data_IF_799524077096
#
_entry.id   IF_799524077096
#
_cell.length_a   1.000
_cell.length_b   1.000
_cell.length_c   1.000
_cell.angle_alpha   90.00
_cell.angle_beta   90.00
_cell.angle_gamma   90.00
#
_symmetry.space_group_name_H-M   'P 1'
#
loop_
_entity.id
_entity.type
_entity.pdbx_description
1 polymer ?
#
# COMPACT_ATOMS: atom_id res chain seq x y z
N UNK A 1 -20.42 12.60 -5.54
CA UNK A 1 -19.34 11.81 -5.20
C UNK A 1 -18.26 11.25 -4.44
N UNK A 2 -18.75 11.74 -2.94
CA UNK A 2 -18.44 11.43 -1.99
C UNK A 2 -18.59 10.22 -0.84
N UNK A 3 -18.40 9.22 -0.98
CA UNK A 3 -18.15 8.09 -0.69
C UNK A 3 -16.68 7.68 -0.12
N UNK A 4 -16.69 7.02 1.00
CA UNK A 4 -15.52 6.47 1.71
C UNK A 4 -14.50 6.04 0.97
N UNK A 5 -14.72 5.00 -0.25
CA UNK A 5 -13.68 4.64 -0.85
C UNK A 5 -12.87 5.88 -1.47
N UNK A 6 -13.94 7.04 -1.95
CA UNK A 6 -13.08 8.03 -2.53
C UNK A 6 -12.19 8.75 -1.68
N UNK A 7 -12.37 8.73 -0.36
CA UNK A 7 -11.56 9.19 0.43
C UNK A 7 -10.04 8.70 0.51
N UNK A 8 -9.98 7.10 0.76
CA UNK A 8 -9.01 6.57 0.74
C UNK A 8 -8.48 6.19 -0.63
N UNK A 9 -9.01 6.63 -1.94
CA UNK A 9 -8.11 6.86 -3.32
C UNK A 9 -7.47 8.28 -3.25
N UNK A 10 -8.01 9.32 -3.11
CA UNK A 10 -7.52 10.38 -2.92
C UNK A 10 -6.31 10.69 -1.53
N UNK A 11 -6.47 9.76 -0.71
CA UNK A 11 -4.91 9.13 0.22
C UNK A 11 -4.20 8.70 -0.46
N UNK A 12 -4.43 7.78 -1.06
CA UNK A 12 -3.52 7.10 -1.99
C UNK A 12 -3.07 7.84 -2.64
N UNK A 13 -3.82 8.61 -3.71
CA UNK A 13 -3.08 9.75 -5.19
C UNK A 13 -1.82 10.15 -3.84
N UNK A 14 -2.26 10.98 -2.96
CA UNK A 14 -1.03 12.04 -2.02
C UNK A 14 0.08 11.06 -1.32
N UNK A 15 -0.03 10.05 -1.22
CA UNK A 15 1.28 9.05 -0.60
C UNK A 15 1.66 8.64 -2.13
N UNK A 16 1.03 8.71 -2.94
CA UNK A 16 2.32 8.13 -4.34
C UNK A 16 2.83 9.53 -4.75
N UNK A 17 2.44 10.39 -4.87
CA UNK A 17 2.48 11.94 -5.46
C UNK A 17 3.65 12.19 -4.74
N UNK A 18 3.52 12.49 -3.36
CA UNK A 18 4.90 12.40 -2.38
C UNK A 18 5.95 11.32 -2.52
N UNK A 19 5.91 10.03 -2.86
CA UNK A 19 6.81 9.48 -3.71
C UNK A 19 7.32 9.63 -4.83
N UNK A 20 6.57 10.31 -5.87
CA UNK A 20 7.05 10.19 -6.94
C UNK A 20 7.93 12.00 -7.30
N UNK A 21 7.61 13.02 -5.94
CA UNK A 21 8.89 14.03 -5.62
C UNK A 21 9.84 14.00 -4.82
N UNK A 22 9.69 13.10 -3.87
CA UNK A 22 10.56 12.96 -2.73
C UNK A 22 11.50 12.11 -2.84
N UNK A 23 11.09 10.35 -3.12
CA UNK A 23 11.73 9.49 -3.31
C UNK A 23 12.39 9.24 -4.30
N UNK A 24 11.95 9.00 -5.47
CA UNK A 24 12.11 8.62 -6.51
C UNK A 24 13.19 9.15 -7.35
N UNK A 25 13.19 10.99 -7.37
CA UNK A 25 14.27 11.58 -8.03
C UNK A 25 15.54 11.36 -7.45
N UNK A 26 15.70 11.27 -5.94
CA UNK A 26 16.38 11.14 -5.05
C UNK A 26 17.60 9.92 -5.16
N UNK A 27 16.32 8.61 -5.34
CA UNK A 27 17.37 7.37 -5.15
C UNK A 27 17.44 7.04 -6.52
N UNK A 28 16.88 7.77 -7.68
CA UNK A 28 17.95 7.73 -8.76
C UNK A 28 19.10 8.36 -9.30
N UNK A 29 19.06 9.59 -8.48
CA UNK A 29 20.52 10.24 -8.38
C UNK A 29 21.49 9.40 -7.71
N UNK A 30 20.98 8.89 -6.72
CA UNK A 30 22.27 7.87 -5.74
C UNK A 30 22.52 7.05 -6.46
N UNK A 31 21.63 5.89 -7.18
CA UNK A 31 21.76 4.88 -7.93
C UNK A 31 22.42 5.39 -9.06
N UNK A 32 22.67 6.28 -10.05
CA UNK A 32 23.57 7.09 -11.08
C UNK A 32 24.58 7.47 -10.58
N UNK A 33 24.71 7.99 -9.54
CA UNK A 33 25.83 8.81 -9.49
C UNK A 33 26.74 7.89 -8.52
N UNK A 34 26.50 6.78 -7.62
CA UNK A 34 26.49 6.01 -6.79
C UNK A 34 27.54 7.13 -5.54
N UNK A 35 27.04 8.04 -5.66
CA UNK A 35 27.53 9.02 -4.36
C UNK A 35 26.17 10.13 -3.54
N UNK A 36 26.52 10.48 -3.01
CA UNK A 36 25.71 11.21 -2.12
C UNK A 36 26.12 12.65 -2.80
N UNK A 37 25.05 13.21 -3.52
CA UNK A 37 25.33 14.71 -3.70
C UNK A 37 24.61 15.58 -2.97
N UNK A 38 23.78 15.27 -2.82
CA UNK A 38 22.58 15.90 -1.84
C UNK A 38 22.63 16.62 -0.42
N UNK A 39 21.78 17.80 -0.02
CA UNK A 39 21.87 18.14 1.31
C UNK A 39 21.67 17.08 2.53
N UNK A 40 22.55 17.03 3.40
CA UNK A 40 23.02 16.27 4.51
C UNK A 40 21.26 15.60 4.68
N UNK A 41 20.66 16.43 5.14
CA UNK A 41 19.10 16.14 5.71
C UNK A 41 18.43 15.23 4.79
N UNK A 42 18.70 15.20 3.56
CA UNK A 42 18.04 14.54 2.82
C UNK A 42 18.27 13.11 3.07
N UNK A 43 19.34 12.46 2.94
CA UNK A 43 19.87 11.27 3.54
C UNK A 43 19.10 10.70 4.55
N UNK A 44 18.47 11.01 5.63
CA UNK A 44 17.18 10.70 6.67
C UNK A 44 16.00 11.26 6.05
N UNK A 45 15.58 12.20 5.42
CA UNK A 45 14.62 12.62 5.05
C UNK A 45 13.95 12.13 3.77
N UNK A 46 14.83 11.61 2.57
CA UNK A 46 13.75 10.79 1.25
C UNK A 46 13.36 9.28 2.14
N UNK A 47 14.37 8.61 2.65
CA UNK A 47 13.92 6.98 3.26
C UNK A 47 12.89 7.17 4.40
N UNK A 48 12.62 8.25 4.77
CA UNK A 48 11.86 8.12 6.13
C UNK A 48 10.11 8.40 5.16
N UNK A 49 10.10 9.55 4.10
CA UNK A 49 9.17 9.93 3.04
C UNK A 49 8.88 8.29 2.49
N UNK A 50 9.69 7.81 2.26
CA UNK A 50 9.67 6.61 1.60
C UNK A 50 8.17 5.50 2.10
N UNK A 51 8.84 5.30 3.14
CA UNK A 51 9.00 4.32 4.33
C UNK A 51 7.14 4.92 4.81
N UNK A 52 6.55 6.15 4.86
CA UNK A 52 5.99 6.64 5.62
C UNK A 52 4.84 6.31 4.46
N UNK A 53 5.19 7.15 3.05
CA UNK A 53 4.22 6.59 2.02
C UNK A 53 4.03 5.56 1.61
N UNK A 54 5.08 4.29 1.31
CA UNK A 54 4.70 3.35 1.16
C UNK A 54 3.97 2.42 2.03
N UNK A 55 3.75 2.65 3.20
CA UNK A 55 3.12 2.25 4.55
C UNK A 55 1.32 2.69 4.17
N UNK A 56 1.23 4.04 4.12
CA UNK A 56 0.42 4.37 4.36
C UNK A 56 -0.82 4.37 2.85
N UNK A 57 -0.03 3.90 1.67
CA UNK A 57 -0.71 3.20 0.67
C UNK A 57 -1.07 2.00 0.60
N UNK A 58 -0.10 0.75 1.40
CA UNK A 58 -0.66 -0.51 1.65
C UNK A 58 -1.42 -0.78 2.59
N UNK A 59 -1.57 0.40 3.62
CA UNK A 59 -3.14 0.10 5.03
C UNK A 59 -3.85 0.65 4.49
N UNK A 60 -3.54 1.78 3.68
CA UNK A 60 -4.80 2.05 2.67
C UNK A 60 -5.66 1.44 1.79
N UNK A 61 -5.03 0.01 0.74
CA UNK A 61 -5.29 -0.49 0.24
C UNK A 61 -6.02 -1.49 1.03
N UNK A 62 -5.52 -2.21 2.03
CA UNK A 62 -6.18 -3.39 2.73
C UNK A 62 -7.66 -2.76 3.64
N UNK A 63 -7.69 -1.50 4.12
CA UNK A 63 -9.08 -0.55 4.54
C UNK A 63 -9.96 -1.09 3.35
N UNK A 64 -9.51 -0.46 2.34
CA UNK A 64 -10.26 -0.12 0.89
C UNK A 64 -10.94 -1.56 0.80
N UNK A 65 -9.69 -2.82 0.76
CA UNK A 65 -10.16 -4.08 0.31
C UNK A 65 -11.59 -4.94 1.42
N UNK A 66 -11.03 -4.55 2.67
CA UNK A 66 -11.86 -4.64 3.98
C UNK A 66 -13.41 -4.00 4.04
N UNK A 67 -13.33 -2.65 3.37
CA UNK A 67 -14.62 -1.85 2.98
C UNK A 67 -15.12 -2.84 1.86
N UNK A 68 -14.80 -3.00 1.14
CA UNK A 68 -15.50 -3.86 -0.01
C UNK A 68 -15.62 -5.10 0.20
N UNK A 69 -15.33 -5.67 0.93
CA UNK A 69 -15.56 -6.91 1.92
C UNK A 69 -16.80 -7.31 2.51
N UNK A 70 -16.87 -6.52 3.49
CA UNK A 70 -18.16 -5.45 4.47
C UNK A 70 -19.52 -5.52 3.42
N UNK A 71 -19.01 -4.55 2.36
CA UNK A 71 -20.12 -4.06 1.34
C UNK A 71 -20.56 -5.56 0.93
N UNK A 72 -20.03 -6.34 0.26
CA UNK A 72 -20.58 -7.36 -0.27
C UNK A 72 -20.39 -8.42 0.50
N UNK A 73 -20.18 -8.87 1.51
CA UNK A 73 -20.45 -9.86 2.16
C UNK A 73 -22.21 -9.81 3.07
N UNK A 74 -21.71 -8.38 3.78
CA UNK A 74 -23.06 -7.76 4.98
C UNK A 74 -24.00 -6.46 3.98
N UNK A 75 -24.55 -6.59 3.00
CA UNK A 75 -25.48 -5.90 2.02
C UNK A 75 -26.43 -5.33 3.38
N UNK A 76 -26.83 -5.81 3.86
CA UNK A 76 -28.08 -5.31 5.25
C UNK A 76 -27.09 -4.69 6.45
N UNK A 77 -26.12 -4.49 6.14
CA UNK A 77 -25.70 -4.04 7.78
C UNK A 77 -25.15 -2.72 7.45
N UNK A 78 -24.86 -1.68 8.14
CA UNK A 78 -24.53 0.18 8.02
C UNK A 78 -23.33 0.14 7.73
N UNK A 79 -23.46 0.72 6.54
CA UNK A 79 -21.82 1.26 5.92
C UNK A 79 -21.04 2.39 6.01
N UNK A 80 -19.56 1.66 6.54
CA UNK A 80 -18.54 2.74 6.86
C UNK A 80 -18.83 4.34 7.09
N UNK A 81 -19.16 4.77 8.18
CA UNK A 81 -19.09 6.40 8.37
C UNK A 81 -17.67 7.02 7.89
N UNK A 82 -18.35 8.24 7.35
CA UNK A 82 -17.08 9.13 6.79
C UNK A 82 -16.31 9.32 7.63
N UNK A 83 -16.71 10.15 9.06
CA UNK A 83 -16.04 9.66 9.80
C UNK A 83 -14.82 8.59 10.68
N UNK A 84 -15.32 7.46 10.45
CA UNK A 84 -14.83 6.25 10.75
C UNK A 84 -13.52 6.58 9.54
N UNK A 85 -13.63 6.40 8.37
CA UNK A 85 -13.21 7.01 7.29
C UNK A 85 -11.47 8.17 7.17
N UNK A 86 -12.23 8.78 7.92
CA UNK A 86 -11.29 10.14 8.21
C UNK A 86 -10.50 9.61 9.44
N UNK A 87 -11.04 9.26 10.66
CA UNK A 87 -9.99 8.73 11.58
C UNK A 87 -9.38 7.47 11.24
N UNK A 88 -9.34 6.88 10.57
CA UNK A 88 -8.78 5.45 9.92
C UNK A 88 -7.66 6.43 9.11
N UNK A 89 -7.75 7.28 8.57
CA UNK A 89 -7.01 7.89 7.56
C UNK A 89 -5.89 8.43 8.52
N UNK A 90 -5.92 9.37 9.59
CA UNK A 90 -5.05 10.01 10.45
C UNK A 90 -4.32 8.88 11.33
N UNK A 91 -4.88 7.61 11.95
CA UNK A 91 -4.60 6.46 12.50
C UNK A 91 -3.25 5.89 11.19
N UNK A 92 -3.76 5.77 9.92
CA UNK A 92 -2.82 5.31 9.34
C UNK A 92 -1.64 6.08 9.45
N UNK A 93 -1.53 7.39 8.65
CA UNK A 93 -0.77 8.45 8.37
C UNK A 93 0.45 8.57 10.59
N UNK A 94 -0.02 8.14 11.34
CA UNK A 94 0.63 8.29 12.65
C UNK A 94 1.55 6.88 12.80
N UNK A 95 0.65 5.73 12.19
CA UNK A 95 1.29 4.48 12.48
C UNK A 95 2.34 4.91 11.68
N UNK A 96 2.29 4.62 10.32
CA UNK A 96 3.60 5.13 9.65
C UNK A 96 4.42 5.63 9.53
N UNK A 97 4.08 6.95 9.89
CA UNK A 97 5.00 7.86 10.84
C UNK A 97 6.44 7.41 11.76
N UNK A 98 5.20 6.59 12.74
CA UNK A 98 6.04 6.03 14.01
C UNK A 98 7.23 4.84 13.25
N UNK A 99 6.58 3.76 12.38
CA UNK A 99 7.19 3.25 11.62
C UNK A 99 8.56 3.73 10.29
N UNK A 100 8.36 4.69 10.07
CA UNK A 100 9.57 5.50 9.64
C UNK A 100 10.36 5.73 10.28
N UNK A 101 10.43 6.07 11.86
CA UNK A 101 11.17 7.12 12.92
C UNK A 101 12.65 6.04 12.68
N UNK A 102 12.50 4.81 12.70
CA UNK A 102 14.21 4.46 12.96
C UNK A 102 15.22 4.63 11.34
N UNK A 103 14.51 4.94 10.28
CA UNK A 103 15.14 5.13 8.62
C UNK A 103 15.54 6.89 9.16
N UNK A 104 14.69 7.75 10.01
CA UNK A 104 15.04 9.41 10.45
C UNK A 104 16.54 9.10 11.22
N UNK A 105 16.35 8.54 12.15
CA UNK A 105 17.74 8.21 13.21
C UNK A 105 18.86 7.77 12.69
N UNK A 106 18.74 6.54 12.02
CA UNK A 106 19.59 5.63 11.69
C UNK A 106 20.81 6.25 10.66
N UNK A 107 19.83 6.62 9.61
CA UNK A 107 20.28 7.51 8.18
C UNK A 107 20.77 8.34 8.38
N UNK A 108 22.60 8.70 8.57
CA UNK A 108 23.84 9.77 7.91
C UNK A 108 24.51 9.99 6.59
N UNK A 109 24.88 11.42 6.08
CA UNK A 109 25.83 10.92 5.47
C UNK A 109 27.15 10.61 5.91
N UNK A 110 28.07 10.16 5.04
CA UNK A 110 29.43 9.95 6.12
C UNK A 110 30.30 9.37 4.52
N UNK A 111 31.69 9.76 4.97
CA UNK A 111 32.77 9.49 3.73
C UNK A 111 33.18 7.79 3.65
N UNK A 112 33.09 7.13 2.87
CA UNK A 112 33.29 6.02 2.18
C UNK A 112 34.24 6.01 1.44
N UNK A 113 36.04 5.18 1.40
CA UNK A 113 36.55 5.07 0.65
C UNK A 113 36.02 4.55 -0.64
N UNK A 114 36.67 5.25 -1.88
CA UNK A 114 36.09 4.63 -3.09
C UNK A 114 37.33 3.77 -3.35
N UNK A 115 36.55 2.44 -4.01
CA UNK A 115 37.23 1.22 -4.45
C UNK A 115 37.98 1.72 -5.79
N UNK A 116 37.19 2.24 -6.78
CA UNK A 116 37.10 2.34 -7.99
C UNK A 116 38.69 3.38 -8.41
N UNK A 117 38.73 4.33 -7.35
CA UNK A 117 39.58 5.71 -7.83
C UNK A 117 41.19 5.53 -6.73
N UNK A 118 41.15 4.09 -6.33
CA UNK A 118 42.47 4.49 -5.64
C UNK A 118 42.18 4.78 -3.87
N UNK A 119 42.78 4.70 -2.58
CA UNK A 119 42.74 4.03 -1.85
C UNK A 119 42.54 5.30 -0.45
N UNK A 120 43.31 6.50 -1.07
CA UNK A 120 43.01 7.92 -0.61
C UNK A 120 41.81 8.08 -0.93
N UNK A 121 41.12 7.85 -1.88
CA UNK A 121 40.00 8.87 -2.30
C UNK A 121 38.77 8.90 -1.73
N UNK A 122 38.28 9.74 -0.92
CA UNK A 122 36.83 9.48 -0.23
C UNK A 122 35.40 9.81 -0.68
N UNK A 123 34.37 9.14 -0.91
CA UNK A 123 32.91 10.32 -1.32
C UNK A 123 32.13 9.84 -0.43
N UNK A 124 31.35 10.36 -0.07
CA UNK A 124 30.05 11.00 0.40
C UNK A 124 28.93 9.70 0.01
N UNK A 125 28.64 9.05 1.11
CA UNK A 125 27.40 7.92 1.35
C UNK A 125 25.93 7.91 2.32
N UNK A 126 25.22 7.96 2.16
CA UNK A 126 23.91 7.29 2.87
C UNK A 126 24.19 6.55 3.62
N UNK A 127 24.31 6.22 4.83
CA UNK A 127 24.37 4.33 5.38
C UNK A 127 23.59 4.77 6.73
N UNK A 128 23.37 3.70 7.54
CA UNK A 128 22.69 3.36 8.73
C UNK A 128 24.30 3.51 9.88
N UNK A 129 24.02 4.53 10.48
CA UNK A 129 25.53 5.11 11.47
C UNK A 129 25.13 4.77 13.16
N UNK A 130 23.77 5.27 13.15
CA UNK A 130 23.42 5.38 14.30
C UNK A 130 22.84 3.56 15.34
N UNK A 131 21.95 2.92 14.01
CA UNK A 131 21.74 1.61 14.76
C UNK A 131 22.71 0.48 14.33
N UNK A 132 22.68 -0.10 15.47
CA UNK A 132 23.59 -1.54 15.24
C UNK A 132 22.94 -2.52 13.93
N UNK A 133 24.59 -3.13 13.15
CA UNK A 133 23.87 -3.74 12.17
C UNK A 133 22.67 -4.63 12.10
N UNK A 134 22.90 -5.46 13.11
CA UNK A 134 21.64 -6.52 13.36
C UNK A 134 20.58 -5.80 13.89
N UNK A 135 20.30 -4.97 14.34
CA UNK A 135 19.28 -3.96 14.50
C UNK A 135 18.27 -4.17 13.73
N UNK A 136 18.99 -2.98 12.51
CA UNK A 136 18.94 -2.69 11.24
C UNK A 136 18.54 -3.52 10.31
N UNK A 137 18.87 -4.57 10.27
CA UNK A 137 19.01 -5.52 9.51
C UNK A 137 17.39 -6.45 9.91
N UNK A 138 17.45 -6.76 11.19
CA UNK A 138 16.08 -7.21 11.69
C UNK A 138 14.98 -6.56 11.67
N UNK A 139 15.27 -5.36 11.80
CA UNK A 139 13.82 -4.26 11.45
C UNK A 139 13.85 -3.82 10.03
N UNK A 140 14.64 -3.91 9.51
CA UNK A 140 14.64 -4.14 7.67
C UNK A 140 13.67 -5.35 7.25
N UNK A 141 13.81 -6.78 7.85
CA UNK A 141 13.00 -7.32 7.84
C UNK A 141 11.98 -7.99 8.04
N UNK A 142 11.49 -7.29 9.48
CA UNK A 142 10.26 -7.12 10.24
C UNK A 142 9.21 -5.84 9.43
N UNK A 143 10.12 -4.96 9.06
CA UNK A 143 9.37 -4.04 8.37
C UNK A 143 8.81 -4.84 6.66
N UNK A 144 9.43 -5.39 5.81
CA UNK A 144 9.22 -6.17 4.70
C UNK A 144 7.89 -6.73 4.49
N UNK A 145 8.09 -7.45 6.14
CA UNK A 145 7.33 -8.39 6.32
C UNK A 145 6.19 -8.04 6.81
N UNK A 146 5.98 -7.34 7.70
CA UNK A 146 4.92 -6.69 7.94
C UNK A 146 3.72 -5.65 7.18
N UNK A 147 4.79 -5.25 5.71
CA UNK A 147 4.34 -4.36 5.10
C UNK A 147 3.96 -4.31 3.72
N UNK A 148 4.38 -6.24 3.50
CA UNK A 148 4.85 -6.17 1.78
C UNK A 148 4.01 -7.98 2.08
N UNK A 149 4.26 -8.52 2.77
CA UNK A 149 3.70 -10.29 2.90
C UNK A 149 2.62 -10.27 3.77
N UNK A 150 1.67 -9.64 4.83
CA UNK A 150 0.84 -10.02 5.30
C UNK A 150 -0.28 -9.13 4.65
N UNK A 151 -0.10 -7.89 4.28
CA UNK A 151 -1.01 -7.38 3.34
C UNK A 151 -1.51 -7.62 2.30
N UNK A 152 -0.39 -8.13 1.23
CA UNK A 152 -0.85 -9.09 0.25
C UNK A 152 -1.37 -10.12 0.28
N UNK A 153 -1.22 -11.02 1.43
CA UNK A 153 -1.86 -11.70 1.72
C UNK A 153 -3.59 -11.71 2.70
N UNK A 154 -3.59 -10.77 3.22
CA UNK A 154 -5.09 -10.40 3.27
C UNK A 154 -5.63 -9.69 2.38
N UNK A 155 -5.27 -9.09 1.43
CA UNK A 155 -6.04 -8.42 0.61
C UNK A 155 -6.09 -9.46 -0.59
N UNK A 156 -5.37 -10.52 -0.94
CA UNK A 156 -5.83 -11.53 -2.18
C UNK A 156 -6.76 -12.17 -1.23
N UNK A 157 -6.61 -12.80 0.00
CA UNK A 157 -7.45 -13.81 0.80
C UNK A 157 -9.02 -13.35 0.64
N UNK A 158 -9.31 -11.62 1.05
CA UNK A 158 -10.28 -10.45 0.94
C UNK A 158 -11.13 -10.75 -0.47
N UNK A 159 -10.09 -10.46 -1.73
CA UNK A 159 -10.71 -10.53 -3.19
C UNK A 159 -11.41 -12.03 -3.72
N UNK A 160 -10.40 -12.97 -3.27
CA UNK A 160 -10.97 -14.27 -3.16
C UNK A 160 -11.83 -14.56 -2.38
N UNK A 161 -12.44 -14.11 -1.73
CA UNK A 161 -13.48 -14.13 -1.07
C UNK A 161 -14.94 -13.97 -1.60
N UNK A 162 -14.62 -12.63 -1.71
CA UNK A 162 -15.56 -11.88 -2.18
C UNK A 162 -15.39 -12.11 -3.95
N UNK A 163 -14.69 -12.76 -5.06
CA UNK A 163 -14.90 -13.67 -5.66
C UNK A 163 -16.20 -15.03 -5.69
N UNK A 164 -15.25 -15.65 -5.14
CA UNK A 164 -16.23 -16.90 -4.62
C UNK A 164 -17.79 -16.44 -3.94
N UNK A 165 -18.49 -15.56 -3.77
CA UNK A 165 -19.31 -15.06 -2.99
C UNK A 165 -20.10 -14.20 -4.56
N UNK A 166 -19.59 -13.52 -4.96
CA UNK A 166 -20.09 -13.17 -6.51
C UNK A 166 -20.15 -13.96 -7.44
N UNK A 167 -19.66 -15.41 -7.52
CA UNK A 167 -19.47 -16.74 -8.26
C UNK A 167 -20.63 -17.50 -7.87
N UNK A 168 -20.67 -17.12 -6.47
CA UNK A 168 -22.24 -18.00 -6.08
C UNK A 168 -23.65 -17.50 -6.22
N UNK A 169 -23.53 -15.70 -6.08
CA UNK A 169 -24.65 -15.09 -6.57
C UNK A 169 -24.91 -14.52 -7.63
N UNK A 170 -24.05 -15.32 -8.55
CA UNK A 170 -24.61 -15.04 -10.44
C UNK A 170 -24.94 -16.28 -10.44
N UNK A 171 -26.06 -16.77 -10.70
CA UNK A 171 -27.52 -16.92 -11.17
C UNK A 171 -28.53 -17.61 -11.30
N UNK A 172 -29.59 -16.58 -11.18
CA UNK A 172 -30.98 -16.65 -11.13
C UNK A 172 -30.91 -16.20 -12.43
N UNK A 173 -30.39 -16.60 -13.71
CA UNK A 173 -30.60 -16.90 -15.13
C UNK A 173 -31.68 -18.18 -15.77
N UNK A 174 -31.42 -19.08 -14.73
CA UNK A 174 -32.73 -20.12 -15.16
C UNK A 174 -33.59 -20.06 -14.33
N UNK A 175 -34.27 -19.09 -14.05
CA UNK A 175 -35.51 -18.99 -13.74
C UNK A 175 -35.99 -18.04 -14.70
N UNK A 176 -35.28 -17.10 -15.63
CA UNK A 176 -35.75 -16.77 -16.79
C UNK A 176 -36.04 -17.94 -18.36
N UNK A 177 -34.94 -18.70 -18.26
CA UNK A 177 -34.88 -19.68 -19.47
C UNK A 177 -36.46 -20.54 -19.14
N UNK A 178 -36.64 -21.47 -17.27
CA UNK A 178 -37.44 -21.90 -17.39
C UNK A 178 -38.69 -21.31 -17.56
N UNK A 179 -39.40 -19.74 -17.15
CA UNK A 179 -40.41 -19.11 -17.64
C UNK A 179 -40.26 -19.07 -19.02
N UNK A 180 -39.20 -18.93 -19.98
CA UNK A 180 -39.61 -18.33 -21.35
C UNK A 180 -40.14 -20.02 -21.77
N UNK A 181 -38.72 -20.74 -21.41
CA UNK A 181 -39.82 -22.22 -21.98
C UNK A 181 -41.02 -22.65 -21.25
N UNK A 182 -41.32 -22.31 -20.25
CA UNK A 182 -42.91 -22.61 -20.21
C UNK A 182 -43.81 -21.98 -20.60
N UNK A 183 -43.83 -20.60 -21.12
CA UNK A 183 -44.71 -19.77 -21.93
C UNK A 183 -44.07 -20.14 -23.28
N UNK A 184 -43.46 -20.40 -24.26
CA UNK A 184 -43.35 -21.23 -25.04
C UNK A 184 -44.27 -22.59 -25.00
N UNK A 185 -44.07 -23.36 -24.45
CA UNK A 185 -45.17 -24.64 -23.70
C UNK A 185 -46.18 -24.00 -23.89
N UNK A 186 -47.03 -23.52 -22.89
CA UNK A 186 -48.03 -22.97 -23.10
C UNK A 186 -48.90 -22.34 -24.49
N UNK A 187 -47.62 -21.93 -25.21
CA UNK A 187 -48.35 -21.31 -26.83
C UNK A 187 -48.63 -22.41 -27.25
N UNK A 188 -47.96 -23.17 -27.42
CA UNK A 188 -48.09 -24.55 -28.57
C UNK A 188 -49.19 -25.53 -27.86
N UNK A 189 -50.31 -25.16 -27.06
CA UNK A 189 -51.41 -25.38 -26.29
C UNK A 189 -52.47 -25.13 -26.94
N UNK A 190 -52.31 -23.82 -27.25
CA UNK A 190 -53.61 -22.84 -27.46
C UNK A 190 -53.59 -22.92 -28.63
N UNK A 191 -53.04 -23.59 -29.83
CA UNK A 191 -53.50 -23.92 -31.54
C UNK A 191 -53.41 -25.38 -31.29
#
# INVERSE_FOLDING_TARGET
MRTVTNYFIANLAVADIIIGMFSIPFQFQAALLQRWVLPPFMCAFCPFVQVLSVNVSIITLTAIALDRYRAVMYPLKARTSKMSAKVAIIAIWVFSATAGVPYAVALRVTMVQDAQMGNDTTKPFCMNVHLSPFMWKVYNHVLVTLQYFVPLFLISAVYITIALKLKDNKTPGNTQSDRDANIMKNKKKVS
#
